data_IF_481765903654
#
_entry.id   IF_481765903654
#
_cell.length_a   1.000
_cell.length_b   1.000
_cell.length_c   1.000
_cell.angle_alpha   90.00
_cell.angle_beta   90.00
_cell.angle_gamma   90.00
#
_symmetry.space_group_name_H-M   'P 1'
#
loop_
_entity.id
_entity.type
_entity.pdbx_description
1 polymer ?
#
# COMPACT_ATOMS: atom_id res chain seq x y z
N UNK A 1 -6.76 -39.08 17.18
CA UNK A 1 -8.56 -39.13 16.28
C UNK A 1 -9.43 -37.85 16.38
N UNK A 2 -9.09 -37.13 17.53
CA UNK A 2 -10.42 -36.20 17.93
C UNK A 2 -9.58 -34.65 16.93
N UNK A 3 -8.64 -34.65 16.26
CA UNK A 3 -7.98 -33.53 15.64
C UNK A 3 -8.58 -33.53 13.93
N UNK A 4 -8.86 -34.60 13.78
CA UNK A 4 -9.39 -34.67 12.10
C UNK A 4 -10.41 -34.55 11.81
N UNK A 5 -11.51 -35.09 12.51
CA UNK A 5 -12.90 -34.62 12.72
C UNK A 5 -13.11 -33.05 12.83
N UNK A 6 -12.60 -32.60 13.50
CA UNK A 6 -12.95 -31.34 13.90
C UNK A 6 -11.94 -29.93 12.79
N UNK A 7 -11.05 -30.69 11.82
CA UNK A 7 -10.74 -29.98 10.67
C UNK A 7 -11.78 -30.57 9.50
N UNK A 8 -12.55 -31.84 8.98
CA UNK A 8 -13.39 -32.24 8.43
C UNK A 8 -14.60 -31.57 8.55
N UNK A 9 -14.96 -31.08 9.69
CA UNK A 9 -16.34 -29.86 9.95
C UNK A 9 -15.60 -28.17 9.93
N UNK A 10 -14.88 -28.08 10.03
CA UNK A 10 -14.03 -26.47 9.93
C UNK A 10 -14.36 -26.88 8.84
N UNK A 11 -13.68 -27.60 7.72
CA UNK A 11 -13.30 -27.52 6.53
C UNK A 11 -14.85 -27.01 5.62
N UNK A 12 -15.38 -27.97 5.98
CA UNK A 12 -17.09 -28.39 5.17
C UNK A 12 -17.88 -26.61 5.74
N UNK A 13 -17.80 -26.12 7.06
CA UNK A 13 -18.24 -25.09 7.25
C UNK A 13 -17.68 -23.61 6.35
N UNK A 14 -16.12 -23.83 6.10
CA UNK A 14 -15.62 -22.81 5.32
C UNK A 14 -15.98 -22.87 4.02
N UNK A 15 -16.09 -23.83 3.28
CA UNK A 15 -16.51 -24.70 2.24
C UNK A 15 -18.23 -23.91 2.12
N UNK A 16 -19.46 -25.01 3.00
CA UNK A 16 -20.96 -23.29 2.60
C UNK A 16 -20.72 -21.73 2.90
N UNK A 17 -19.93 -21.38 3.88
CA UNK A 17 -19.66 -19.94 4.07
C UNK A 17 -19.23 -19.60 2.52
N UNK A 18 -18.24 -20.05 2.38
CA UNK A 18 -17.77 -19.63 0.79
C UNK A 18 -18.97 -19.62 -0.31
N UNK A 19 -19.52 -21.03 -0.46
CA UNK A 19 -20.73 -20.86 -1.46
C UNK A 19 -21.83 -20.16 -0.86
N UNK A 20 -22.20 -19.74 0.24
CA UNK A 20 -23.00 -18.48 0.40
C UNK A 20 -22.55 -17.31 -0.04
N UNK A 21 -21.64 -17.07 0.02
CA UNK A 21 -20.93 -15.73 -0.17
C UNK A 21 -20.86 -14.99 -1.99
N UNK A 22 -20.51 -16.60 -2.49
CA UNK A 22 -20.47 -16.32 -3.56
C UNK A 22 -21.71 -16.41 -4.72
N UNK A 23 -22.87 -16.91 -3.78
CA UNK A 23 -23.97 -16.42 -4.28
C UNK A 23 -24.42 -15.56 -4.14
N UNK A 24 -24.13 -14.77 -3.04
CA UNK A 24 -24.63 -13.35 -2.26
C UNK A 24 -23.69 -12.42 -3.40
N UNK A 25 -22.37 -12.52 -3.47
CA UNK A 25 -21.76 -11.25 -3.80
C UNK A 25 -20.98 -11.67 -5.11
N UNK A 26 -20.47 -13.13 -5.47
CA UNK A 26 -20.00 -13.51 -6.40
C UNK A 26 -19.71 -12.82 -7.75
N UNK A 27 -20.96 -12.47 -8.25
CA UNK A 27 -21.66 -11.72 -9.53
C UNK A 27 -21.82 -9.85 -9.40
N UNK A 28 -21.93 -9.39 -8.06
CA UNK A 28 -21.20 -8.45 -7.48
C UNK A 28 -19.82 -7.94 -7.77
N UNK A 29 -19.37 -8.62 -6.75
CA UNK A 29 -17.90 -8.09 -6.90
C UNK A 29 -17.39 -8.65 -8.79
N UNK A 30 -17.52 -9.13 -9.45
CA UNK A 30 -17.17 -9.22 -10.83
C UNK A 30 -17.78 -8.16 -11.32
N UNK A 31 -18.20 -7.40 -11.33
CA UNK A 31 -19.08 -5.65 -11.71
C UNK A 31 -18.67 -5.19 -11.24
N UNK A 32 -18.28 -4.82 -9.80
CA UNK A 32 -17.51 -3.93 -8.77
C UNK A 32 -15.77 -3.97 -9.64
N UNK A 33 -15.36 -5.26 -9.47
CA UNK A 33 -14.23 -5.13 -9.99
C UNK A 33 -13.57 -4.77 -11.47
N UNK A 34 -15.10 -4.89 -12.93
CA UNK A 34 -14.62 -3.85 -13.90
C UNK A 34 -14.88 -2.43 -13.94
N UNK A 35 -16.20 -2.52 -12.74
CA UNK A 35 -16.65 -0.97 -12.36
C UNK A 35 -14.92 -0.15 -12.18
N UNK A 36 -14.51 -0.61 -11.42
CA UNK A 36 -13.05 0.12 -10.72
C UNK A 36 -12.03 0.20 -12.36
N UNK A 37 -11.78 -1.00 -12.77
CA UNK A 37 -10.83 -1.28 -13.76
C UNK A 37 -11.08 0.34 -14.96
N UNK A 38 -12.38 0.34 -14.78
CA UNK A 38 -13.24 1.14 -16.28
C UNK A 38 -12.90 3.01 -15.20
N UNK A 39 -13.13 2.97 -14.35
CA UNK A 39 -12.66 4.57 -13.62
C UNK A 39 -11.19 4.49 -13.79
N UNK A 40 -10.39 3.29 -13.19
CA UNK A 40 -8.76 3.93 -13.19
C UNK A 40 -8.54 4.13 -14.84
N UNK A 41 -9.11 3.51 -15.94
CA UNK A 41 -8.61 3.52 -17.16
C UNK A 41 -9.07 4.99 -17.78
N UNK A 42 -10.20 5.40 -17.40
CA UNK A 42 -10.67 6.45 -17.82
C UNK A 42 -9.76 7.91 -16.99
N UNK A 43 -9.90 7.73 -15.53
CA UNK A 43 -8.50 8.16 -15.04
C UNK A 43 -8.69 9.97 -15.19
N UNK A 44 -10.13 10.59 -14.86
CA UNK A 44 -10.33 11.67 -14.87
C UNK A 44 -10.85 12.03 -13.05
N UNK A 45 -10.61 13.08 -13.11
CA UNK A 45 -11.14 13.87 -11.57
C UNK A 45 -12.09 13.06 -11.21
N UNK A 46 -13.22 13.19 -11.77
CA UNK A 46 -14.64 12.77 -11.84
C UNK A 46 -14.77 11.16 -11.38
N UNK A 47 -13.84 10.17 -12.44
CA UNK A 47 -13.59 9.16 -11.85
C UNK A 47 -12.98 8.76 -10.83
N UNK A 48 -11.96 9.22 -10.28
CA UNK A 48 -11.50 9.24 -8.70
C UNK A 48 -12.17 9.56 -7.73
N UNK A 49 -13.05 10.74 -7.53
CA UNK A 49 -13.73 11.03 -6.82
C UNK A 49 -14.80 9.78 -6.55
N UNK A 50 -15.19 9.48 -7.65
CA UNK A 50 -15.99 7.79 -7.10
C UNK A 50 -15.58 6.93 -6.74
N UNK A 51 -14.29 6.83 -7.24
CA UNK A 51 -13.79 5.86 -6.40
C UNK A 51 -13.42 5.93 -5.11
N UNK A 52 -12.72 7.22 -5.05
CA UNK A 52 -12.87 7.85 -3.51
C UNK A 52 -13.95 7.63 -2.23
N UNK A 53 -15.41 7.89 -3.22
CA UNK A 53 -16.64 7.62 -2.18
C UNK A 53 -16.96 6.17 -2.34
N UNK A 54 -16.79 5.20 -3.16
CA UNK A 54 -16.98 4.03 -3.10
C UNK A 54 -16.23 3.59 -2.01
N UNK A 55 -15.17 3.92 -1.81
CA UNK A 55 -13.83 3.17 -1.10
C UNK A 55 -14.25 3.73 0.28
N UNK A 56 -14.94 4.93 0.68
CA UNK A 56 -15.36 5.54 1.64
C UNK A 56 -16.65 4.99 2.35
N UNK A 57 -17.23 4.17 1.61
CA UNK A 57 -18.80 3.50 2.22
C UNK A 57 -17.88 2.04 2.72
N UNK A 58 -18.50 2.10 4.11
CA UNK A 58 -17.77 0.79 4.63
C UNK A 58 -18.93 -0.12 4.27
N UNK A 59 -20.24 0.17 4.48
CA UNK A 59 -21.05 -0.71 3.89
C UNK A 59 -20.96 -1.72 2.07
N UNK A 60 -20.13 -0.79 1.38
CA UNK A 60 -19.86 -1.61 0.13
C UNK A 60 -18.43 -2.22 0.27
N UNK A 61 -17.75 -2.08 0.93
CA UNK A 61 -15.97 -2.21 1.10
C UNK A 61 -16.60 -3.63 1.80
N UNK A 62 -17.01 -3.39 3.47
CA UNK A 62 -16.99 -4.75 3.87
C UNK A 62 -17.44 -6.08 3.54
N UNK A 63 -18.48 -6.22 2.73
CA UNK A 63 -18.24 -7.84 2.09
C UNK A 63 -17.28 -8.70 1.94
N UNK A 64 -16.02 -7.34 0.95
CA UNK A 64 -14.93 -7.68 0.42
C UNK A 64 -13.48 -8.14 0.69
N UNK A 65 -13.58 -6.87 2.15
CA UNK A 65 -12.70 -7.26 3.12
C UNK A 65 -11.97 -8.43 3.24
N UNK A 66 -12.74 -9.55 3.44
CA UNK A 66 -12.18 -10.67 3.98
C UNK A 66 -12.44 -11.90 3.11
N UNK A 67 -12.47 -11.41 1.57
CA UNK A 67 -12.97 -12.73 0.35
C UNK A 67 -12.27 -12.43 -0.93
N UNK A 68 -11.46 -10.74 -1.25
CA UNK A 68 -11.60 -10.84 -2.42
C UNK A 68 -9.74 -10.03 -2.00
N UNK A 69 -8.67 -10.93 -2.84
CA UNK A 69 -7.51 -9.91 -2.57
C UNK A 69 -7.33 -8.78 -3.30
N UNK A 70 -8.13 -8.57 -4.38
CA UNK A 70 -8.06 -7.94 -5.50
C UNK A 70 -8.65 -6.69 -4.83
N UNK A 71 -9.80 -6.93 -4.09
CA UNK A 71 -10.37 -5.37 -2.86
C UNK A 71 -9.56 -5.47 -1.50
N UNK A 72 -9.14 -6.43 -1.12
CA UNK A 72 -8.10 -5.87 -0.41
C UNK A 72 -6.77 -5.32 -0.64
N UNK A 73 -6.45 -5.46 -1.76
CA UNK A 73 -5.02 -4.30 -2.05
C UNK A 73 -5.66 -3.13 -2.78
N UNK A 74 -6.74 -2.84 -3.41
CA UNK A 74 -7.65 -1.74 -3.69
C UNK A 74 -7.99 -0.94 -2.78
N UNK A 75 -8.22 -1.63 -1.42
CA UNK A 75 -8.35 -0.76 -0.71
C UNK A 75 -7.32 0.24 0.12
N UNK A 76 -6.63 -0.34 0.09
CA UNK A 76 -4.54 -0.19 0.55
C UNK A 76 -4.35 0.80 -0.52
N UNK A 77 -4.25 0.31 -2.09
CA UNK A 77 -4.34 1.44 -2.90
C UNK A 77 -4.96 2.91 -2.97
N UNK A 78 -6.29 2.84 -2.54
CA UNK A 78 -6.55 3.60 -2.64
C UNK A 78 -6.42 4.35 -1.20
N UNK A 79 -6.09 3.82 -0.15
CA UNK A 79 -5.23 4.80 1.01
C UNK A 79 -4.42 5.56 0.71
N UNK A 80 -3.36 4.74 0.33
CA UNK A 80 -2.94 5.79 -0.14
C UNK A 80 -2.93 6.52 -1.20
N UNK A 81 -3.53 6.68 -2.23
CA UNK A 81 -4.12 7.03 -3.47
C UNK A 81 -4.94 8.84 -2.63
N UNK A 82 -5.59 8.28 -2.13
CA UNK A 82 -6.46 9.92 -0.19
C UNK A 82 -4.86 10.26 -0.29
N UNK A 83 -4.41 9.69 0.70
CA UNK A 83 -3.13 10.27 1.14
C UNK A 83 -2.31 11.58 0.84
N UNK A 84 -2.00 10.74 -0.60
CA UNK A 84 -1.38 11.20 -1.57
C UNK A 84 -1.91 12.85 -2.08
N UNK A 85 -2.98 12.79 -2.32
CA UNK A 85 -3.92 13.86 -2.69
C UNK A 85 -4.15 15.15 -1.57
N UNK A 86 -4.68 14.26 -0.78
CA UNK A 86 -4.81 15.04 0.61
C UNK A 86 -3.52 16.06 0.77
N UNK A 87 -2.20 15.52 0.48
CA UNK A 87 -1.02 16.25 1.04
C UNK A 87 -0.57 17.11 -0.60
N UNK A 88 -1.09 16.89 -1.30
CA UNK A 88 -0.91 17.76 -3.00
C UNK A 88 0.46 17.09 -3.05
N UNK A 89 0.71 15.70 -3.70
CA UNK A 89 1.67 15.17 -3.83
C UNK A 89 1.42 15.27 -5.39
N UNK A 90 2.68 15.96 -6.28
CA UNK A 90 2.54 16.21 -7.66
C UNK A 90 2.22 14.82 -8.54
N UNK A 91 2.45 13.85 -8.46
CA UNK A 91 2.30 12.61 -9.08
C UNK A 91 1.71 11.46 -7.76
N UNK A 92 0.71 10.89 -8.20
CA UNK A 92 -0.18 9.62 -7.34
C UNK A 92 0.23 8.33 -7.55
N UNK A 93 0.30 7.22 -6.85
CA UNK A 93 -0.23 5.98 -7.51
C UNK A 93 -1.00 5.98 -9.21
N UNK A 94 -1.76 6.48 -9.31
CA UNK A 94 -2.49 6.62 -10.50
C UNK A 94 -2.20 7.21 -11.16
N UNK A 95 -0.98 7.89 -11.60
CA UNK A 95 -0.44 8.75 -12.64
C UNK A 95 0.54 7.32 -13.05
N UNK A 96 0.57 6.74 -12.36
CA UNK A 96 1.73 5.52 -12.76
C UNK A 96 1.55 5.36 -14.36
N UNK A 97 2.24 4.84 -15.42
CA UNK A 97 1.87 4.11 -16.42
C UNK A 97 2.73 2.90 -16.81
N UNK A 98 2.32 1.56 -17.03
CA UNK A 98 2.54 0.67 -17.99
C UNK A 98 2.90 0.80 -19.51
N UNK A 99 4.12 0.82 -20.06
CA UNK A 99 4.01 0.92 -21.44
C UNK A 99 3.33 1.82 -22.29
N UNK A 100 2.85 3.33 -21.05
CA UNK A 100 2.48 4.39 -21.85
C UNK A 100 1.40 4.63 -21.69
N UNK A 101 0.41 3.43 -21.11
CA UNK A 101 -1.07 3.32 -20.60
C UNK A 101 -1.04 3.32 -19.05
N UNK A 102 -2.31 3.97 -18.86
CA UNK A 102 -2.98 3.83 -17.33
C UNK A 102 -3.36 1.80 -17.06
N UNK A 103 -2.53 2.41 -15.30
CA UNK A 103 -2.32 1.05 -14.79
C UNK A 103 -4.30 0.73 -14.95
N UNK A 104 -4.53 -0.72 -15.40
CA UNK A 104 -5.56 -1.04 -14.29
C UNK A 104 -5.63 -1.25 -12.83
N UNK A 105 -6.73 -2.16 -12.20
CA UNK A 105 -6.82 -3.00 -11.23
C UNK A 105 -5.72 -3.74 -10.94
N UNK A 106 -5.43 -4.87 -11.81
CA UNK A 106 -4.64 -5.99 -12.12
C UNK A 106 -2.66 -5.70 -11.80
N UNK A 107 -2.75 -4.15 -12.83
CA UNK A 107 -1.81 -4.09 -12.87
C UNK A 107 -1.16 -2.73 -11.81
N UNK A 108 -2.31 -2.51 -10.76
CA UNK A 108 -1.78 -1.68 -9.58
C UNK A 108 -1.83 -2.26 -8.62
N UNK A 109 -2.36 -4.19 -8.56
CA UNK A 109 -2.63 -4.83 -7.74
C UNK A 109 -0.99 -5.72 -7.66
N UNK A 110 -0.63 -6.00 -8.71
CA UNK A 110 0.49 -6.29 -9.21
C UNK A 110 1.76 -5.38 -8.85
N UNK A 111 1.44 -4.30 -8.90
CA UNK A 111 3.02 -3.15 -8.20
C UNK A 111 2.83 -3.43 -6.83
N UNK A 112 1.86 -3.26 -6.04
CA UNK A 112 1.56 -3.51 -5.04
C UNK A 112 2.25 -4.71 -4.27
N UNK A 113 2.01 -5.70 -4.75
CA UNK A 113 2.88 -6.90 -4.39
C UNK A 113 4.59 -7.01 -4.64
N UNK A 114 4.57 -6.60 -5.98
CA UNK A 114 6.19 -5.95 -6.19
C UNK A 114 6.88 -5.77 -5.13
N UNK A 115 6.21 -4.30 -4.37
CA UNK A 115 6.72 -3.52 -3.43
C UNK A 115 6.69 -4.10 -2.38
N UNK A 116 5.47 -4.92 -1.92
CA UNK A 116 5.74 -5.84 -0.54
C UNK A 116 6.82 -6.72 -0.39
N UNK A 117 6.72 -7.08 -1.59
CA UNK A 117 7.87 -8.66 -1.58
C UNK A 117 9.30 -7.91 -1.89
N UNK A 118 9.55 -6.19 -1.80
CA UNK A 118 10.44 -5.51 -1.78
C UNK A 118 10.94 -5.67 0.26
N UNK A 119 9.73 -4.96 0.76
CA UNK A 119 9.84 -4.96 1.64
C UNK A 119 9.92 -6.33 3.11
N UNK A 120 9.22 -7.47 2.51
CA UNK A 120 9.14 -8.73 3.40
C UNK A 120 10.75 -9.18 2.94
N UNK A 121 11.36 -8.79 2.17
CA UNK A 121 13.13 -9.02 1.72
C UNK A 121 13.94 -8.32 2.24
N UNK A 122 13.64 -7.21 2.84
CA UNK A 122 13.90 -6.28 3.70
C UNK A 122 14.47 -6.69 5.00
N UNK A 123 12.85 -7.37 5.73
CA UNK A 123 12.30 -7.05 6.87
C UNK A 123 13.07 -9.10 7.38
N UNK A 124 12.88 -9.87 6.42
CA UNK A 124 12.67 -11.36 6.36
C UNK A 124 14.55 -11.69 5.94
N UNK A 125 14.70 -10.81 5.25
CA UNK A 125 15.93 -11.93 4.71
C UNK A 125 17.35 -11.10 4.84
N UNK A 126 18.59 -11.69 4.83
CA UNK A 126 19.98 -11.91 4.70
C UNK A 126 20.34 -11.08 3.57
N UNK A 127 19.76 -11.47 2.41
CA UNK A 127 20.18 -10.79 1.12
C UNK A 127 20.90 -9.08 1.07
N UNK A 128 22.36 -9.16 0.57
CA UNK A 128 23.25 -7.88 0.70
C UNK A 128 22.55 -6.89 0.09
N UNK A 129 21.71 -7.41 -1.20
CA UNK A 129 21.39 -6.33 -2.50
C UNK A 129 19.89 -6.18 -1.83
N UNK A 130 19.10 -6.45 -1.36
CA UNK A 130 17.60 -6.34 -0.57
C UNK A 130 17.57 -4.43 -0.52
N UNK A 131 18.15 -3.93 0.16
CA UNK A 131 17.86 -2.44 0.27
C UNK A 131 18.43 -2.06 -1.15
N UNK A 132 19.31 -2.50 -2.00
CA UNK A 132 19.95 -1.57 -3.52
C UNK A 132 18.25 -1.68 -4.27
N UNK A 133 17.89 -2.85 -4.36
CA UNK A 133 16.50 -3.24 -5.20
C UNK A 133 15.41 -2.13 -4.71
N UNK A 134 15.29 -2.14 -3.04
CA UNK A 134 14.09 -1.08 -2.87
C UNK A 134 14.74 0.51 -3.26
N UNK A 135 15.73 0.78 -3.12
CA UNK A 135 15.81 2.02 -3.56
C UNK A 135 15.94 2.35 -4.62
N UNK A 136 16.38 1.44 -5.73
CA UNK A 136 15.98 0.93 -7.16
C UNK A 136 14.71 0.99 -7.54
N UNK A 137 14.06 0.46 -6.94
CA UNK A 137 12.56 0.12 -7.14
C UNK A 137 11.76 1.56 -6.79
N UNK A 138 11.83 2.38 -5.57
CA UNK A 138 11.46 3.71 -5.56
C UNK A 138 11.53 5.00 -6.29
N UNK A 139 13.02 4.78 -6.95
CA UNK A 139 13.72 5.68 -7.89
C UNK A 139 12.74 5.57 -9.66
N UNK A 140 12.72 4.03 -9.66
CA UNK A 140 12.24 3.97 -11.33
C UNK A 140 10.70 4.20 -10.86
N UNK A 141 10.34 3.80 -10.32
CA UNK A 141 8.53 4.34 -10.20
C UNK A 141 8.25 5.53 -9.39
N UNK A 142 9.50 6.55 -9.05
CA UNK A 142 8.83 7.58 -8.59
C UNK A 142 8.02 7.26 -7.19
N UNK A 143 8.35 6.39 -6.38
CA UNK A 143 7.51 6.86 -5.24
C UNK A 143 7.20 7.40 -4.66
N UNK A 144 6.43 7.98 -4.23
CA UNK A 144 5.97 9.12 -3.41
C UNK A 144 6.67 9.11 -2.06
N UNK A 145 6.84 10.03 -0.88
CA UNK A 145 7.34 9.79 0.31
C UNK A 145 5.95 9.37 0.89
N UNK A 146 4.86 10.29 0.75
CA UNK A 146 3.30 9.43 1.34
C UNK A 146 3.02 8.32 1.28
N UNK A 147 3.23 7.43 -0.06
CA UNK A 147 3.15 6.10 -0.15
C UNK A 147 3.62 5.13 0.70
N UNK A 148 5.09 5.40 0.13
CA UNK A 148 6.17 4.64 1.70
C UNK A 148 5.73 4.87 2.87
N UNK A 149 5.45 6.30 3.10
CA UNK A 149 4.93 5.99 4.68
C UNK A 149 3.35 5.21 5.11
N UNK A 150 2.40 5.14 3.94
CA UNK A 150 1.58 4.36 3.90
C UNK A 150 2.10 3.07 4.11
N UNK A 151 2.69 2.67 3.08
CA UNK A 151 2.79 0.97 2.92
C UNK A 151 3.60 0.35 3.81
N UNK A 152 4.66 1.30 4.54
CA UNK A 152 5.30 0.61 5.78
C UNK A 152 4.05 0.35 7.14
N UNK A 153 3.19 1.11 7.52
CA UNK A 153 2.20 1.59 8.23
C UNK A 153 1.50 -0.45 8.30
N UNK A 154 0.95 -0.30 6.87
CA UNK A 154 0.05 -1.26 6.27
C UNK A 154 0.81 -2.78 5.96
N UNK A 155 1.75 -2.80 5.72
CA UNK A 155 2.54 -3.91 5.32
C UNK A 155 3.67 -4.76 5.89
N UNK A 156 4.49 -3.55 6.73
CA UNK A 156 5.55 -3.78 7.93
C UNK A 156 5.02 -5.06 8.97
N UNK A 157 5.83 -5.77 9.47
CA UNK A 157 5.61 -6.53 10.61
C UNK A 157 5.88 -5.64 12.07
N UNK A 158 6.73 -5.08 12.26
CA UNK A 158 7.41 -4.07 13.07
C UNK A 158 7.49 -2.45 11.93
N UNK A 159 6.29 -1.83 12.39
CA UNK A 159 6.41 -0.21 11.62
C UNK A 159 7.96 0.55 11.63
N UNK A 160 8.13 0.34 13.04
CA UNK A 160 9.12 1.32 13.57
C UNK A 160 10.16 0.79 13.18
N UNK A 161 11.13 -0.36 13.34
CA UNK A 161 12.27 -1.36 12.70
C UNK A 161 11.89 -1.07 10.97
N UNK A 162 11.00 -1.31 10.87
CA UNK A 162 11.17 -0.68 9.20
C UNK A 162 11.48 0.33 8.80
N UNK A 163 10.99 1.50 9.84
CA UNK A 163 10.82 2.88 9.49
C UNK A 163 12.13 3.13 8.87
N UNK A 164 13.47 2.84 10.74
CA UNK A 164 14.80 2.30 10.89
C UNK A 164 15.13 2.52 9.36
N UNK A 165 14.99 1.34 8.82
CA UNK A 165 15.88 1.26 7.82
C UNK A 165 15.65 1.38 6.97
N UNK A 166 14.72 1.66 6.22
CA UNK A 166 14.42 2.52 5.24
C UNK A 166 14.72 3.87 5.25
N UNK A 167 14.93 4.31 6.25
CA UNK A 167 15.48 6.54 6.27
C UNK A 167 16.92 6.04 6.22
N UNK A 168 17.78 4.47 6.82
CA UNK A 168 19.21 4.56 6.54
C UNK A 168 19.16 4.64 4.87
N UNK A 169 18.53 4.01 4.45
CA UNK A 169 18.76 3.34 2.65
C UNK A 169 18.17 4.94 1.89
N UNK A 170 17.30 5.78 2.14
CA UNK A 170 16.97 6.41 1.64
C UNK A 170 18.01 7.65 1.78
N UNK A 171 18.53 7.97 3.16
CA UNK A 171 19.70 8.94 3.35
C UNK A 171 20.62 8.75 2.18
N UNK A 172 21.49 7.13 2.66
CA UNK A 172 22.49 7.21 1.67
C UNK A 172 22.47 7.43 0.11
N UNK A 173 21.17 7.10 -0.44
CA UNK A 173 20.55 7.09 -1.35
C UNK A 173 20.23 8.56 -1.69
N UNK A 174 20.29 9.36 -0.76
CA UNK A 174 20.88 11.25 -1.19
C UNK A 174 18.88 11.53 -1.44
N UNK A 175 18.03 10.63 -0.91
CA UNK A 175 16.45 10.72 -1.20
C UNK A 175 15.92 12.22 0.07
N UNK A 176 16.65 12.64 0.21
CA UNK A 176 16.41 13.50 1.40
C UNK A 176 14.80 13.99 1.68
N UNK A 177 14.31 14.42 0.76
CA UNK A 177 12.13 14.30 0.52
C UNK A 177 11.94 13.00 1.46
N UNK A 178 11.94 12.20 1.02
CA UNK A 178 11.99 10.49 1.73
C UNK A 178 12.47 10.27 3.11
N UNK A 179 13.58 10.31 2.97
CA UNK A 179 14.51 10.44 4.57
C UNK A 179 13.29 11.18 5.55
N UNK A 180 13.08 12.89 5.34
CA UNK A 180 12.20 13.22 5.90
C UNK A 180 10.86 13.12 6.49
N UNK A 181 10.11 13.06 5.30
CA UNK A 181 8.87 12.68 5.37
C UNK A 181 8.76 11.29 6.55
N UNK A 182 9.43 10.06 6.63
CA UNK A 182 9.98 8.99 7.27
C UNK A 182 10.46 9.06 8.76
N UNK A 183 11.28 10.35 8.96
CA UNK A 183 11.65 10.75 9.78
C UNK A 183 10.16 11.69 10.71
N UNK A 184 9.43 12.06 10.06
CA UNK A 184 7.83 13.24 10.60
C UNK A 184 7.57 11.97 11.10
N UNK A 185 7.30 10.69 10.53
CA UNK A 185 6.27 9.56 11.07
C UNK A 185 7.01 8.59 12.25
N UNK A 186 8.02 8.76 12.13
CA UNK A 186 8.66 8.13 13.43
C UNK A 186 8.83 8.93 14.50
N UNK A 187 8.83 10.37 14.29
CA UNK A 187 8.91 11.52 15.28
C UNK A 187 7.08 11.39 16.06
N UNK A 188 6.22 11.00 15.58
CA UNK A 188 4.87 10.52 16.09
C UNK A 188 4.96 9.47 16.68
N UNK A 189 5.60 8.47 16.35
CA UNK A 189 5.22 6.96 16.51
C UNK A 189 6.29 7.45 18.25
N UNK A 190 7.88 8.27 18.59
CA UNK A 190 8.42 8.47 19.12
C UNK A 190 8.73 9.88 19.57
N UNK A 191 7.40 10.52 19.91
CA UNK A 191 8.07 11.74 20.08
C UNK A 191 9.00 12.11 21.29
N UNK A 192 9.44 11.10 22.15
CA UNK A 192 10.60 11.35 23.37
C UNK A 192 11.92 11.38 22.67
N UNK A 193 12.04 11.48 21.65
CA UNK A 193 13.24 11.09 20.40
C UNK A 193 13.86 12.10 20.41
N UNK A 194 14.74 12.91 20.57
CA UNK A 194 15.69 13.88 20.55
C UNK A 194 16.45 14.08 19.00
N UNK A 195 17.48 12.49 19.25
CA UNK A 195 17.57 12.48 17.54
C UNK A 195 16.79 12.41 16.37
N UNK A 196 15.50 11.98 16.36
CA UNK A 196 14.86 12.35 15.13
C UNK A 196 14.66 13.55 14.93
N UNK A 197 14.28 14.52 16.09
CA UNK A 197 14.20 15.86 15.85
C UNK A 197 15.26 16.53 15.46
N UNK A 198 16.62 16.24 15.82
CA UNK A 198 17.73 17.14 15.51
C UNK A 198 18.43 16.77 14.09
N UNK A 199 17.73 15.25 13.40
CA UNK A 199 17.83 14.66 11.88
C UNK A 199 16.86 15.33 11.16
N UNK A 200 15.49 15.53 11.44
CA UNK A 200 14.45 16.33 10.65
C UNK A 200 14.74 18.23 10.77
N UNK A 201 15.49 18.82 11.54
CA UNK A 201 15.82 19.65 11.71
C UNK A 201 17.04 20.15 10.58
N UNK A 202 17.84 19.37 10.65
CA UNK A 202 18.97 19.25 9.83
C UNK A 202 18.42 19.05 8.26
N UNK A 203 17.46 18.33 8.13
CA UNK A 203 16.89 18.19 6.80
C UNK A 203 16.33 19.31 5.90
N UNK A 204 15.32 19.95 6.82
CA UNK A 204 14.19 20.86 6.46
C UNK A 204 15.22 21.81 4.95
N UNK A 205 16.33 22.00 5.37
CA UNK A 205 17.15 22.93 4.07
C UNK A 205 16.96 22.30 2.91
N UNK A 206 16.71 20.59 2.81
CA UNK A 206 16.72 20.05 1.50
C UNK A 206 15.28 20.03 0.47
N UNK A 207 14.22 20.33 1.67
CA UNK A 207 13.21 19.89 1.45
C UNK A 207 11.93 20.98 1.46
N UNK A 208 12.18 22.05 2.26
CA UNK A 208 11.76 23.26 1.74
C UNK A 208 12.05 24.30 0.83
N UNK A 209 13.22 24.10 0.28
CA UNK A 209 13.81 24.99 -0.58
C UNK A 209 13.11 24.82 -2.23
#
# INVERSE_FOLDING_TARGET
>A
MQSRETNEEFAREQENANKGWETCYGAALKARLKWIDQMLMEGTDEAHEKLLAFFADEKEIAPYGNRSNAMIEMIVIMDIYKAEVEMGEAHTIFDRKIEGRRMGETELTAYMRAFRFLMWRLEFTKEADAGEKLIQFLKENQVSPVFLCKAVNTMASDEFSMLCEIMELTLEAKMFRHTYWLLLKMQRLAPGEESIRQMIEGLKAYVTG
#
